data_IF_115313574453
#
_entry.id   IF_115313574453
#
_cell.length_a   1.000
_cell.length_b   1.000
_cell.length_c   1.000
_cell.angle_alpha   90.00
_cell.angle_beta   90.00
_cell.angle_gamma   90.00
#
_symmetry.space_group_name_H-M   'P 1'
#
loop_
_entity.id
_entity.type
_entity.pdbx_description
1 polymer ?
#
# COMPACT_ATOMS: atom_id res chain seq x y z
N UNK A 1 4.66 -22.54 -9.20
CA UNK A 1 4.32 -21.45 -10.03
C UNK A 1 3.15 -20.73 -9.68
N UNK A 2 3.04 -19.22 -9.63
CA UNK A 2 1.20 -18.58 -9.95
C UNK A 2 0.20 -18.73 -11.16
N UNK A 3 1.54 -18.82 -12.44
CA UNK A 3 1.11 -18.74 -13.46
C UNK A 3 1.12 -17.76 -14.51
N UNK A 4 0.27 -17.08 -15.50
CA UNK A 4 0.19 -16.12 -15.76
C UNK A 4 -0.68 -14.91 -15.42
N UNK A 5 -0.04 -13.47 -15.29
CA UNK A 5 -0.65 -12.16 -14.47
C UNK A 5 -2.19 -12.41 -15.47
N UNK A 6 -2.96 -12.11 -14.46
CA UNK A 6 -4.42 -11.89 -15.38
C UNK A 6 -4.32 -10.03 -15.99
N UNK A 7 -4.58 -10.16 -17.35
CA UNK A 7 -4.54 -8.34 -17.28
C UNK A 7 -5.03 -7.03 -17.00
N UNK A 8 -4.37 -5.85 -17.04
CA UNK A 8 -5.19 -4.88 -16.36
C UNK A 8 -6.29 -4.89 -16.76
N UNK A 9 -7.42 -4.53 -15.57
CA UNK A 9 -9.05 -4.89 -15.87
C UNK A 9 -9.36 -3.13 -16.38
N UNK A 10 -8.77 -1.97 -15.99
CA UNK A 10 -9.08 -0.57 -16.18
C UNK A 10 -7.33 -0.16 -16.17
N UNK A 11 -6.73 -0.02 -17.60
CA UNK A 11 -5.46 0.91 -18.00
C UNK A 11 -5.54 2.45 -17.96
N UNK A 12 -7.02 2.87 -17.81
CA UNK A 12 -7.20 3.86 -17.88
C UNK A 12 -7.12 4.86 -16.30
N UNK A 13 -8.19 4.23 -15.85
CA UNK A 13 -7.95 4.35 -14.25
C UNK A 13 -6.93 3.81 -13.44
N UNK A 14 -5.86 3.11 -13.77
CA UNK A 14 -4.86 2.55 -13.66
C UNK A 14 -3.87 4.22 -13.70
N UNK A 15 -4.12 4.33 -15.22
CA UNK A 15 -3.11 5.81 -15.25
C UNK A 15 -3.26 6.60 -14.46
N UNK A 16 -4.57 7.44 -15.01
CA UNK A 16 -5.18 8.53 -14.58
C UNK A 16 -5.21 8.72 -12.71
N UNK A 17 -4.93 7.42 -11.62
CA UNK A 17 -5.05 7.87 -10.60
C UNK A 17 -3.23 7.75 -10.08
N UNK A 18 -2.32 7.44 -11.28
CA UNK A 18 -0.39 7.58 -10.92
C UNK A 18 0.01 8.41 -10.35
N UNK A 19 -0.66 9.96 -10.40
CA UNK A 19 -0.40 11.26 -10.09
C UNK A 19 -1.78 12.18 -9.41
N UNK A 20 -2.66 11.21 -8.88
CA UNK A 20 -3.82 11.91 -8.23
C UNK A 20 -4.02 11.03 -7.49
N UNK A 21 -3.38 11.51 -6.40
CA UNK A 21 -4.02 10.82 -5.10
C UNK A 21 -5.73 10.67 -4.57
N UNK A 22 -5.65 11.97 -5.26
CA UNK A 22 -7.27 12.32 -4.80
C UNK A 22 -8.43 11.08 -5.55
N UNK A 23 -8.07 11.29 -7.00
CA UNK A 23 -8.41 10.46 -7.63
C UNK A 23 -8.51 9.01 -7.53
N UNK A 24 -6.86 8.64 -6.87
CA UNK A 24 -6.73 7.37 -6.40
C UNK A 24 -7.89 6.62 -5.34
N UNK A 25 -8.01 7.39 -4.27
CA UNK A 25 -8.80 7.75 -2.92
C UNK A 25 -10.53 7.04 -3.54
N UNK A 26 -10.62 8.00 -4.52
CA UNK A 26 -11.94 8.24 -4.81
C UNK A 26 -12.37 6.96 -5.97
N UNK A 27 -11.66 6.39 -6.84
CA UNK A 27 -11.32 5.66 -7.65
C UNK A 27 -11.54 3.95 -6.74
N UNK A 28 -10.46 3.80 -5.99
CA UNK A 28 -10.17 2.26 -5.40
C UNK A 28 -11.27 2.30 -4.40
N UNK A 29 -11.01 3.16 -3.00
CA UNK A 29 -11.57 3.26 -1.99
C UNK A 29 -13.10 4.02 -1.53
N UNK A 30 -13.52 4.27 -2.45
CA UNK A 30 -14.65 4.70 -2.98
C UNK A 30 -16.06 4.33 -1.59
N UNK A 31 -16.00 2.84 -0.87
CA UNK A 31 -16.46 2.69 0.51
C UNK A 31 -15.90 3.14 1.60
N UNK A 32 -14.45 3.53 1.45
CA UNK A 32 -14.20 4.41 2.78
C UNK A 32 -14.47 5.64 2.65
N UNK A 33 -14.39 6.82 1.40
CA UNK A 33 -14.44 8.15 1.42
C UNK A 33 -15.55 7.96 0.53
N UNK A 34 -16.89 7.54 1.33
CA UNK A 34 -18.09 7.78 1.01
C UNK A 34 -18.56 9.43 0.90
N UNK A 35 -18.20 9.99 1.64
CA UNK A 35 -18.69 11.64 2.36
C UNK A 35 -17.76 11.94 1.19
N UNK A 36 -18.53 13.56 0.82
CA UNK A 36 -17.60 14.46 0.21
C UNK A 36 -16.73 14.72 1.24
N UNK A 37 -15.81 15.34 0.05
CA UNK A 37 -14.09 15.88 1.22
C UNK A 37 -14.21 17.40 0.96
N UNK A 38 -14.21 17.36 2.40
CA UNK A 38 -14.50 18.83 3.20
C UNK A 38 -12.99 20.04 2.52
N UNK A 39 -13.15 20.69 2.49
CA UNK A 39 -11.61 21.84 1.97
C UNK A 39 -10.44 21.69 2.85
N UNK A 40 -10.70 20.77 4.13
CA UNK A 40 -9.34 20.55 4.77
C UNK A 40 -9.02 19.18 4.30
N UNK A 41 -9.86 18.21 3.92
CA UNK A 41 -9.70 17.29 3.77
C UNK A 41 -9.14 17.42 2.64
N UNK A 42 -9.07 18.28 1.46
CA UNK A 42 -8.17 18.34 0.23
C UNK A 42 -7.21 18.78 0.59
N UNK A 43 -6.74 19.77 1.29
CA UNK A 43 -5.64 20.37 1.70
C UNK A 43 -4.57 19.48 2.10
N UNK A 44 -5.43 18.43 2.97
CA UNK A 44 -4.24 16.81 3.54
C UNK A 44 -4.02 16.27 2.57
N UNK A 45 -5.24 15.38 1.56
CA UNK A 45 -4.83 14.83 0.52
C UNK A 45 -3.40 15.45 -0.44
N UNK A 46 -3.75 16.86 -0.87
CA UNK A 46 -2.79 17.70 -1.39
C UNK A 46 -1.47 17.84 -0.69
N UNK A 47 -1.42 17.76 0.23
CA UNK A 47 -0.25 18.21 1.19
C UNK A 47 0.82 16.01 1.25
N UNK A 48 -0.44 15.48 1.04
CA UNK A 48 -0.03 13.95 1.06
C UNK A 48 0.94 13.53 -0.40
N UNK A 49 0.04 13.53 -1.30
CA UNK A 49 -0.11 13.78 -2.86
C UNK A 49 1.59 14.65 -2.96
N UNK A 50 1.66 15.39 -2.45
CA UNK A 50 3.21 16.43 -2.25
C UNK A 50 4.62 15.52 -1.54
N UNK A 51 4.21 15.52 -0.50
CA UNK A 51 5.24 14.24 -0.03
C UNK A 51 5.52 13.18 -0.19
N UNK A 52 4.28 12.14 -1.01
CA UNK A 52 4.80 10.84 -1.78
C UNK A 52 5.72 11.42 -3.01
N UNK A 53 5.06 12.06 -4.02
CA UNK A 53 5.80 12.51 -5.08
C UNK A 53 7.28 13.15 -5.48
N UNK A 54 7.54 14.35 -4.44
CA UNK A 54 7.96 15.51 -4.23
C UNK A 54 9.21 14.95 -3.04
N UNK A 55 8.54 14.59 -1.76
CA UNK A 55 9.53 14.58 -0.67
C UNK A 55 8.38 15.89 0.26
N UNK A 56 9.39 16.01 1.62
CA UNK A 56 9.18 16.97 2.55
C UNK A 56 8.89 16.58 3.62
N UNK A 57 8.46 17.96 4.83
CA UNK A 57 8.45 17.35 6.13
C UNK A 57 6.76 18.43 6.05
N UNK A 58 5.63 17.57 6.87
CA UNK A 58 4.53 18.27 6.76
C UNK A 58 3.72 17.08 8.23
N UNK A 59 3.43 18.37 8.89
CA UNK A 59 2.44 18.04 10.01
C UNK A 59 1.22 18.53 9.73
N UNK A 60 -0.04 17.19 9.82
CA UNK A 60 -1.11 17.29 9.78
C UNK A 60 -2.00 17.29 11.10
N UNK A 61 -2.66 18.28 11.52
CA UNK A 61 -4.18 17.96 12.73
C UNK A 61 -5.22 17.70 12.08
N UNK A 62 -6.17 16.56 12.32
CA UNK A 62 -7.37 16.65 11.83
C UNK A 62 -8.22 16.01 13.04
N UNK A 63 -9.14 16.84 13.22
CA UNK A 63 -10.23 15.81 14.57
C UNK A 63 -10.51 14.45 14.85
N UNK A 64 -10.55 14.28 15.51
CA UNK A 64 -10.98 12.36 15.63
C UNK A 64 -12.04 11.98 14.89
N UNK A 65 -11.83 10.99 14.51
CA UNK A 65 -13.26 10.42 13.50
C UNK A 65 -13.07 11.05 11.90
N UNK A 66 -11.99 12.06 11.72
CA UNK A 66 -11.82 12.38 10.44
C UNK A 66 -11.03 11.64 9.17
N UNK A 67 -10.75 10.34 9.69
CA UNK A 67 -10.23 9.57 8.42
C UNK A 67 -8.70 9.54 8.25
N UNK A 68 -7.74 10.19 9.22
CA UNK A 68 -6.41 10.24 8.71
C UNK A 68 -5.67 8.99 8.95
N UNK A 69 -6.35 7.84 9.94
CA UNK A 69 -5.62 6.67 9.39
C UNK A 69 -5.64 6.12 8.17
N UNK A 70 -6.99 5.97 8.30
CA UNK A 70 -7.47 6.01 6.51
C UNK A 70 -6.76 6.23 5.41
N UNK A 71 -6.44 7.43 5.59
CA UNK A 71 -5.53 8.65 4.59
C UNK A 71 -3.96 8.32 4.46
N UNK A 72 -3.47 8.12 5.49
CA UNK A 72 -2.54 7.40 6.20
C UNK A 72 -2.00 5.81 5.11
N UNK A 73 -2.96 4.88 5.41
CA UNK A 73 -2.90 3.73 5.08
C UNK A 73 -2.96 3.88 3.26
N UNK A 74 -4.08 4.40 2.82
CA UNK A 74 -3.83 4.19 1.41
C UNK A 74 -3.03 4.80 0.87
N UNK A 75 -2.70 5.91 1.61
CA UNK A 75 -1.28 6.82 0.65
C UNK A 75 -0.08 5.97 0.91
N UNK A 76 0.09 4.75 1.68
CA UNK A 76 0.81 3.62 1.19
C UNK A 76 0.92 3.05 0.32
N UNK A 77 -0.36 2.30 0.53
CA UNK A 77 -0.60 1.79 -1.00
C UNK A 77 -0.07 2.39 -2.55
N UNK A 78 -0.72 3.50 -2.60
CA UNK A 78 -0.60 4.47 -3.53
C UNK A 78 0.74 4.54 -3.84
N UNK A 79 1.79 4.61 -3.11
CA UNK A 79 3.34 5.30 -3.57
C UNK A 79 4.06 3.86 -3.24
N UNK A 80 3.37 2.41 -2.89
CA UNK A 80 3.96 1.44 -3.21
C UNK A 80 3.27 0.70 -4.93
N UNK A 81 2.50 0.98 -4.86
CA UNK A 81 1.79 0.11 -5.50
C UNK A 81 2.21 0.73 -7.55
N UNK A 82 2.52 2.15 -6.91
CA UNK A 82 3.31 3.21 -8.82
C UNK A 82 4.70 3.21 -8.53
N UNK A 83 5.32 2.64 -7.45
CA UNK A 83 7.16 2.99 -7.06
C UNK A 83 7.20 4.36 -7.09
N UNK A 84 6.35 5.21 -6.54
CA UNK A 84 6.60 6.64 -5.84
C UNK A 84 7.46 6.06 -5.06
N UNK A 85 7.30 5.55 -3.81
CA UNK A 85 8.33 4.81 -2.88
C UNK A 85 8.50 4.02 -3.16
N UNK A 86 9.85 3.20 -2.52
CA UNK A 86 10.42 1.63 -2.19
C UNK A 86 10.34 1.86 -0.88
N UNK A 87 9.94 1.85 -0.19
CA UNK A 87 10.36 1.49 1.16
C UNK A 87 9.08 3.09 1.88
N UNK A 88 8.78 2.16 2.71
CA UNK A 88 7.88 2.99 3.86
C UNK A 88 7.60 2.63 5.18
N UNK A 89 8.51 3.79 6.07
CA UNK A 89 7.72 3.63 7.46
C UNK A 89 7.04 3.75 8.15
N UNK A 90 5.66 3.01 8.58
CA UNK A 90 4.36 3.44 8.94
C UNK A 90 4.85 3.21 10.46
N UNK A 91 4.67 4.26 11.10
CA UNK A 91 4.58 4.59 13.14
C UNK A 91 3.71 4.47 13.87
N UNK A 92 2.90 4.14 14.63
CA UNK A 92 1.63 4.12 15.07
C UNK A 92 1.95 4.73 17.07
N UNK A 93 0.99 5.39 17.23
CA UNK A 93 0.99 5.50 18.56
C UNK A 93 2.10 4.44 19.77
N UNK A 94 1.71 3.27 19.31
CA UNK A 94 2.15 1.97 20.14
C UNK A 94 2.46 0.97 18.69
N UNK A 95 2.55 -0.03 19.30
CA UNK A 95 3.12 -1.63 18.37
C UNK A 95 1.49 -1.87 17.99
N UNK A 96 0.70 -1.88 19.08
CA UNK A 96 -0.33 -2.71 18.53
C UNK A 96 -1.68 -1.89 17.35
N UNK A 97 -1.59 -0.17 17.60
CA UNK A 97 -2.02 0.65 16.72
C UNK A 97 -1.18 0.25 15.39
N UNK A 98 0.18 0.31 15.41
CA UNK A 98 1.03 0.31 13.69
C UNK A 98 1.05 -0.83 13.31
N UNK A 99 0.38 -2.42 14.20
CA UNK A 99 0.45 -3.58 13.52
C UNK A 99 -1.06 -3.71 13.06
N UNK A 100 -2.20 -2.74 13.44
CA UNK A 100 -3.71 -2.75 12.99
C UNK A 100 -3.29 -1.51 12.03
N UNK A 101 -3.08 -0.74 11.65
CA UNK A 101 -2.60 -0.23 10.22
C UNK A 101 -2.22 -1.24 8.46
N UNK A 102 -1.10 -2.00 9.47
CA UNK A 102 -0.34 -2.90 8.82
C UNK A 102 -1.53 -4.42 8.68
N UNK A 103 -2.61 -4.67 9.14
CA UNK A 103 -3.25 -5.57 8.63
C UNK A 103 -4.39 -5.26 8.07
N UNK A 104 -5.04 -3.78 8.33
CA UNK A 104 -5.58 -2.96 7.17
C UNK A 104 -5.38 -2.73 5.57
N UNK A 105 -4.16 -2.32 5.49
CA UNK A 105 -2.90 -2.40 4.31
C UNK A 105 -2.99 -3.80 3.84
N UNK A 106 -2.87 -5.00 4.40
CA UNK A 106 -3.04 -6.23 3.52
C UNK A 106 -3.94 -6.79 3.45
N UNK A 107 -5.04 -6.69 3.78
CA UNK A 107 -6.67 -6.81 3.56
C UNK A 107 -7.13 -6.46 2.17
N UNK A 108 -6.76 -5.13 2.60
CA UNK A 108 -6.76 -4.66 1.07
C UNK A 108 -6.33 -5.28 -0.29
N UNK A 109 -4.62 -5.53 -0.65
CA UNK A 109 -3.72 -6.03 -1.16
C UNK A 109 -4.69 -7.77 -1.40
N UNK A 110 -5.05 -8.16 -0.27
CA UNK A 110 -5.95 -10.03 -0.38
C UNK A 110 -7.37 -9.62 -0.63
N UNK A 111 -8.20 -9.24 -0.04
CA UNK A 111 -9.29 -8.38 -0.63
C UNK A 111 -10.05 -7.68 -1.32
N UNK A 112 -9.75 -6.20 -2.27
CA UNK A 112 -9.97 -5.32 -3.07
C UNK A 112 -9.84 -6.16 -4.07
N UNK A 113 -11.14 -6.14 -4.50
CA UNK A 113 -11.33 -6.73 -6.47
C UNK A 113 -10.85 -5.56 -7.60
N UNK A 114 -11.22 -4.44 -7.23
CA UNK A 114 -10.57 -3.15 -7.73
C UNK A 114 -8.68 -2.83 -7.90
N UNK A 115 -8.39 -3.16 -6.96
CA UNK A 115 -7.26 -3.08 -6.91
C UNK A 115 -6.17 -4.32 -7.53
N UNK A 116 -6.93 -5.77 -7.11
CA UNK A 116 -6.49 -6.76 -8.13
C UNK A 116 -7.13 -7.29 -9.40
N UNK A 117 -7.78 -6.27 -9.53
CA UNK A 117 -8.06 -6.05 -11.46
C UNK A 117 -6.98 -5.36 -12.34
N UNK A 118 -6.29 -3.88 -11.23
CA UNK A 118 -5.42 -2.86 -11.54
C UNK A 118 -4.10 -3.30 -12.03
N UNK A 119 -3.63 -3.90 -10.19
CA UNK A 119 -2.77 -3.86 -10.00
C UNK A 119 -1.95 -5.86 -9.89
N UNK A 120 -2.26 -6.36 -10.84
CA UNK A 120 -2.49 -7.84 -11.23
C UNK A 120 -0.61 -8.21 -10.68
N UNK A 121 -0.01 -7.52 -10.88
CA UNK A 121 1.81 -8.05 -10.10
C UNK A 121 1.58 -7.43 -8.74
N UNK A 122 0.97 -6.59 -8.30
CA UNK A 122 1.22 -7.07 -7.09
C UNK A 122 0.50 -7.65 -6.40
N UNK A 123 -1.15 -7.60 -6.73
CA UNK A 123 -2.04 -8.64 -5.82
C UNK A 123 -2.63 -9.82 -6.17
N UNK A 124 -1.92 -10.19 -7.90
CA UNK A 124 -2.08 -11.90 -8.09
C UNK A 124 -1.29 -12.76 -7.28
N UNK A 125 -0.44 -12.85 -7.18
CA UNK A 125 0.72 -13.48 -6.12
C UNK A 125 0.53 -13.42 -4.78
N UNK A 126 0.00 -12.24 -4.27
CA UNK A 126 -0.59 -12.21 -2.72
C UNK A 126 -1.58 -13.32 -2.59
N UNK A 127 -2.88 -12.78 -3.13
CA UNK A 127 -4.25 -13.58 -3.57
C UNK A 127 -3.84 -15.51 -3.43
N UNK A 128 -2.50 -15.38 -4.52
CA UNK A 128 -2.03 -17.19 -4.60
C UNK A 128 -1.96 -18.14 -3.68
N UNK A 129 -1.17 -17.25 -2.77
CA UNK A 129 -0.71 -17.39 -1.03
C UNK A 129 -2.31 -18.63 -0.45
N UNK A 130 -3.53 -17.49 -0.79
CA UNK A 130 -4.95 -17.83 -0.15
C UNK A 130 -5.36 -18.36 1.43
N UNK A 131 -4.54 -17.13 2.07
CA UNK A 131 -4.20 -16.89 3.15
C UNK A 131 -2.71 -17.90 4.11
N UNK A 132 -2.04 -18.51 3.33
CA UNK A 132 -1.21 -19.78 3.55
C UNK A 132 0.05 -18.42 3.16
N UNK A 133 0.16 -18.06 4.64
CA UNK A 133 1.64 -17.18 4.14
C UNK A 133 2.88 -18.06 4.12
N UNK A 134 2.95 -19.40 4.51
CA UNK A 134 4.21 -20.00 4.55
C UNK A 134 4.48 -20.36 3.20
N UNK A 135 3.79 -20.69 2.38
CA UNK A 135 3.60 -20.78 0.87
C UNK A 135 4.31 -19.09 -0.12
N UNK A 136 4.70 -18.61 0.74
CA UNK A 136 5.43 -17.14 0.28
C UNK A 136 6.85 -17.71 0.25
N UNK A 137 7.43 -18.25 0.70
CA UNK A 137 8.88 -18.67 0.71
C UNK A 137 8.92 -19.68 -0.94
N UNK A 138 8.75 -20.44 -0.82
CA UNK A 138 8.22 -21.64 -2.37
C UNK A 138 7.72 -20.70 -3.39
N UNK A 139 6.99 -19.71 -3.31
CA UNK A 139 6.24 -19.07 -4.49
C UNK A 139 7.08 -18.88 -5.44
N UNK A 140 6.72 -19.19 -7.18
CA UNK A 140 7.66 -18.69 -8.10
C UNK A 140 6.68 -17.95 -8.90
N UNK A 141 6.79 -17.26 -9.76
CA UNK A 141 6.67 -16.74 -11.37
C UNK A 141 7.58 -16.81 -12.50
N UNK A 142 7.16 -17.52 -13.63
CA UNK A 142 8.10 -18.21 -14.67
C UNK A 142 9.34 -18.34 -14.14
N UNK A 143 9.23 -19.12 -12.82
CA UNK A 143 10.49 -19.87 -12.47
C UNK A 143 11.34 -19.36 -11.50
N UNK A 144 10.96 -18.24 -11.39
CA UNK A 144 11.48 -17.44 -10.56
C UNK A 144 10.86 -17.06 -9.30
N UNK A 145 12.10 -16.75 -7.91
CA UNK A 145 10.67 -16.28 -6.75
C UNK A 145 10.62 -15.05 -6.43
N UNK A 146 9.22 -15.28 -6.03
CA UNK A 146 8.30 -14.03 -5.81
C UNK A 146 9.19 -12.83 -4.63
N UNK A 147 9.72 -13.33 -3.58
CA UNK A 147 9.87 -12.94 -2.58
C UNK A 147 9.18 -12.03 -1.69
N UNK A 148 7.44 -12.70 -1.68
CA UNK A 148 6.46 -11.74 -0.58
C UNK A 148 7.41 -12.10 0.53
N UNK A 149 6.98 -11.03 1.35
CA UNK A 149 7.70 -11.05 2.70
C UNK A 149 5.87 -10.10 3.05
N UNK A 150 6.13 -11.81 4.40
CA UNK A 150 4.67 -10.75 4.93
C UNK A 150 4.55 -12.05 6.64
N UNK A 151 4.86 -10.47 7.40
CA UNK A 151 4.77 -10.52 8.45
C UNK A 151 4.05 -9.85 9.04
N UNK A 152 3.87 -9.97 10.80
CA UNK A 152 3.24 -8.99 11.86
C UNK A 152 3.67 -7.78 11.52
N UNK A 153 4.98 -7.25 11.06
CA UNK A 153 5.54 -6.05 11.06
C UNK A 153 6.32 -5.68 9.56
N UNK A 154 5.75 -6.16 8.56
CA UNK A 154 6.60 -5.87 7.26
C UNK A 154 5.56 -6.85 5.96
N UNK A 155 5.41 -5.69 5.28
CA UNK A 155 5.00 -6.25 3.73
C UNK A 155 6.23 -5.87 2.96
N UNK A 156 6.51 -6.93 2.10
CA UNK A 156 7.47 -7.04 0.92
C UNK A 156 6.63 -7.31 -0.62
N UNK A 157 6.36 -6.47 -1.10
CA UNK A 157 5.53 -6.81 -2.26
C UNK A 157 6.43 -7.89 -3.26
N UNK A 158 5.41 -8.51 -3.99
CA UNK A 158 6.00 -9.69 -5.39
C UNK A 158 7.50 -8.57 -6.20
N UNK A 159 8.78 -9.54 -6.49
CA UNK A 159 9.55 -9.23 -7.19
C UNK A 159 9.20 -9.71 -8.41
N UNK A 160 8.09 -8.93 -8.83
CA UNK A 160 7.62 -9.34 -11.00
C UNK A 160 8.19 -8.41 -11.70
N UNK A 161 9.13 -8.94 -12.59
CA UNK A 161 9.84 -8.64 -13.41
C UNK A 161 8.72 -7.32 -14.04
N UNK A 162 9.32 -5.81 -14.25
CA UNK A 162 8.78 -4.56 -14.91
C UNK A 162 7.83 -4.17 -14.28
N UNK A 163 7.26 -4.57 -13.21
CA UNK A 163 6.40 -3.98 -11.90
C UNK A 163 7.55 -2.92 -11.16
N UNK A 164 6.35 -1.91 -11.21
CA UNK A 164 7.09 -0.77 -10.63
C UNK A 164 7.16 -0.58 -9.08
N UNK A 165 5.95 -1.53 -8.47
CA UNK A 165 5.86 -2.20 -6.96
C UNK A 165 6.99 -3.08 -6.75
N UNK A 166 7.66 -3.63 -8.00
CA UNK A 166 8.38 -4.95 -7.12
C UNK A 166 9.58 -4.75 -5.94
N UNK A 167 8.77 -5.67 -4.92
CA UNK A 167 10.33 -5.31 -3.88
C UNK A 167 10.13 -4.49 -2.78
N UNK A 168 9.06 -3.49 -3.19
CA UNK A 168 8.62 -2.10 -2.36
C UNK A 168 8.06 -2.74 -0.99
N UNK A 169 8.54 -2.20 0.56
CA UNK A 169 8.37 -2.87 1.22
C UNK A 169 7.73 -1.66 2.70
N UNK A 170 6.85 -2.50 2.98
CA UNK A 170 6.26 -1.49 4.13
C UNK A 170 6.29 -2.09 5.46
N UNK A 171 6.99 -1.42 6.58
CA UNK A 171 7.54 -1.79 7.77
C UNK A 171 6.54 -0.99 8.88
N UNK A 172 6.14 -1.33 9.93
CA UNK A 172 5.81 -0.79 11.02
C UNK A 172 6.27 -0.94 12.38
N UNK A 173 6.06 0.48 12.99
CA UNK A 173 6.59 0.26 14.32
C UNK A 173 5.68 1.20 15.33
N UNK A 174 5.84 0.47 16.51
CA UNK A 174 5.15 2.02 17.15
C UNK A 174 6.65 3.02 18.13
N UNK A 175 6.01 4.38 18.25
CA UNK A 175 6.90 5.43 18.73
C UNK A 175 7.64 4.99 19.82
N UNK A 176 6.74 3.95 20.73
CA UNK A 176 7.84 3.76 21.98
C UNK A 176 8.78 2.51 21.38
N UNK A 177 8.69 2.07 20.37
CA UNK A 177 9.52 0.45 19.58
C UNK A 177 10.75 1.33 19.21
N UNK A 178 11.87 0.05 18.97
CA UNK A 178 13.10 0.55 17.90
C UNK A 178 13.20 0.89 16.56
N UNK A 179 12.78 2.31 16.55
CA UNK A 179 12.72 3.07 14.82
C UNK A 179 14.16 2.98 14.83
N UNK A 180 15.08 2.98 15.95
CA UNK A 180 16.47 2.79 15.08
C UNK A 180 17.17 1.56 14.13
N UNK A 181 17.27 1.74 13.03
CA UNK A 181 17.79 0.75 11.97
C UNK A 181 16.86 0.35 11.15
N UNK A 182 15.57 1.11 10.95
CA UNK A 182 14.56 1.02 9.60
C UNK A 182 15.30 1.48 8.71
N UNK A 183 15.79 0.65 7.53
CA UNK A 183 16.23 0.89 6.25
C UNK A 183 15.77 0.19 5.40
N UNK A 184 15.97 0.41 3.88
CA UNK A 184 16.23 -0.31 2.68
C UNK A 184 17.09 -1.38 2.76
N UNK A 185 17.09 -2.48 2.81
CA UNK A 185 18.39 -3.27 2.72
C UNK A 185 18.95 -3.44 1.03
#
# INVERSE_FOLDING_TARGET
DIGELPPIADPARKERAARDFRYFCDAYFAQTFHLPWSPDHLRVVSKIEQAVLEGGLFAMAMPRGSGKTSLCEVACLWAMLYGHRDFVALIGSDEEHAAGMLESIKAELENSELLAGDFPEACHPIRSLEGIHQRASGQLFQGKQTHIGWTAKEIVLPTIPGSPAAGAIIRVAGITGRIRGMKHK
#
